data_IF_536760344094
#
_entry.id   IF_536760344094
#
_cell.length_a   1.000
_cell.length_b   1.000
_cell.length_c   1.000
_cell.angle_alpha   90.00
_cell.angle_beta   90.00
_cell.angle_gamma   90.00
#
_symmetry.space_group_name_H-M   'P 1'
#
loop_
_entity.id
_entity.type
_entity.pdbx_description
1 polymer ?
#
# COMPACT_ATOMS: atom_id res chain seq x y z
N UNK A 1 -0.69 27.76 -13.06
CA UNK A 1 -1.75 27.75 -12.04
C UNK A 1 -1.80 27.72 -10.56
N UNK A 2 -1.85 28.01 -9.99
CA UNK A 2 -1.91 28.05 -8.43
C UNK A 2 -1.74 26.74 -7.56
N UNK A 3 -1.29 26.08 -6.78
CA UNK A 3 -1.01 25.00 -6.07
C UNK A 3 -2.41 24.81 -5.21
N UNK A 4 -3.12 23.46 -5.55
CA UNK A 4 -3.90 22.82 -4.46
C UNK A 4 -3.32 22.89 -3.07
N UNK A 5 -3.53 23.82 -1.97
CA UNK A 5 -3.09 23.61 -0.28
C UNK A 5 -3.52 22.41 0.07
N UNK A 6 -2.82 21.30 0.52
CA UNK A 6 -2.71 20.17 1.56
C UNK A 6 -2.28 20.65 2.99
N UNK A 7 -3.28 20.18 3.82
CA UNK A 7 -2.64 20.35 5.32
C UNK A 7 -2.30 18.91 5.65
N UNK A 8 -1.15 18.87 5.63
CA UNK A 8 -0.19 17.41 6.06
C UNK A 8 -0.55 16.95 7.54
N UNK A 9 -1.02 17.77 8.33
CA UNK A 9 -1.15 17.43 9.57
C UNK A 9 -2.79 16.62 9.87
N UNK A 10 -3.73 16.63 8.77
CA UNK A 10 -5.29 16.48 9.25
C UNK A 10 -5.44 15.36 9.34
N UNK A 11 -6.15 15.01 9.84
CA UNK A 11 -5.99 13.24 10.54
C UNK A 11 -5.68 12.30 10.86
N UNK A 12 -4.58 11.77 10.35
CA UNK A 12 -3.54 10.94 10.83
C UNK A 12 -2.43 11.77 10.79
N UNK A 13 -1.99 12.64 9.69
CA UNK A 13 -0.79 13.64 10.03
C UNK A 13 0.22 12.81 9.20
N UNK A 14 0.30 12.06 9.24
CA UNK A 14 1.92 11.34 8.51
C UNK A 14 1.63 11.31 7.18
N UNK A 15 2.67 10.00 6.79
CA UNK A 15 3.29 9.86 5.37
C UNK A 15 2.29 9.91 4.14
N UNK A 16 0.80 9.02 4.75
CA UNK A 16 -0.35 8.85 3.85
C UNK A 16 -0.83 10.02 2.85
N UNK A 17 -0.73 11.20 3.56
CA UNK A 17 -1.06 12.40 2.53
C UNK A 17 0.28 12.94 1.76
N UNK A 18 1.07 13.03 1.73
CA UNK A 18 2.01 12.81 0.52
C UNK A 18 2.15 12.38 -0.33
N UNK A 19 1.46 10.78 0.17
CA UNK A 19 1.93 9.84 -1.39
C UNK A 19 0.70 10.15 -1.96
N UNK A 20 -0.34 10.30 -1.47
CA UNK A 20 -1.73 10.46 -1.95
C UNK A 20 -1.90 11.77 -3.21
N UNK A 21 -1.17 12.72 -2.04
CA UNK A 21 -1.68 14.28 -3.10
C UNK A 21 -0.51 14.21 -3.98
N UNK A 22 0.91 13.84 -4.45
CA UNK A 22 1.60 13.72 -5.17
C UNK A 22 1.12 12.80 -6.14
N UNK A 23 0.84 11.37 -5.88
CA UNK A 23 0.12 10.05 -6.78
C UNK A 23 -1.22 11.09 -7.64
N UNK A 24 -1.81 11.73 -7.06
CA UNK A 24 -3.07 11.93 -7.99
C UNK A 24 -2.76 13.33 -8.63
N UNK A 25 -1.83 14.06 -8.04
CA UNK A 25 -1.59 15.58 -8.63
C UNK A 25 -0.74 15.29 -10.16
N UNK A 26 0.34 13.72 -10.30
CA UNK A 26 0.24 13.10 -11.67
C UNK A 26 -0.04 13.02 -12.26
N UNK A 27 -1.35 12.06 -12.04
CA UNK A 27 -2.70 11.87 -12.38
C UNK A 27 -3.38 13.25 -13.01
N UNK A 28 -3.47 13.89 -12.47
CA UNK A 28 -4.86 14.71 -12.87
C UNK A 28 -4.35 16.90 -13.43
N UNK A 29 -2.70 16.38 -13.16
CA UNK A 29 -2.43 17.69 -13.96
C UNK A 29 -2.10 18.66 -12.94
N UNK A 30 -2.89 18.40 -11.75
CA UNK A 30 -3.01 19.55 -10.38
C UNK A 30 -1.65 19.95 -9.72
N UNK A 31 -1.13 20.60 -9.94
CA UNK A 31 0.14 21.27 -9.11
C UNK A 31 -1.13 21.10 -7.07
N UNK A 32 0.55 20.35 -6.58
CA UNK A 32 -0.17 20.53 -5.03
C UNK A 32 0.86 21.44 -4.13
N UNK A 33 0.31 21.70 -3.54
CA UNK A 33 1.09 21.96 -1.95
C UNK A 33 1.00 21.52 -0.58
N UNK A 34 1.54 20.97 -0.36
CA UNK A 34 1.28 20.31 0.84
C UNK A 34 2.67 20.91 2.37
N UNK A 35 1.72 21.64 3.35
CA UNK A 35 2.14 22.03 4.50
C UNK A 35 2.10 21.13 6.10
N UNK A 36 2.86 21.18 6.94
CA UNK A 36 2.91 20.50 8.43
C UNK A 36 3.01 19.19 8.08
N UNK A 37 3.89 18.71 6.43
CA UNK A 37 4.25 17.67 6.78
C UNK A 37 4.98 16.68 8.31
N UNK A 38 3.81 15.62 8.43
CA UNK A 38 4.08 14.56 9.50
C UNK A 38 4.15 15.51 10.90
N UNK A 39 3.74 17.00 10.82
CA UNK A 39 3.57 17.75 12.13
C UNK A 39 3.46 16.53 13.46
N UNK A 40 2.38 15.80 13.04
CA UNK A 40 1.71 15.03 14.37
C UNK A 40 2.73 13.73 15.13
N UNK A 41 4.24 13.68 13.92
CA UNK A 41 5.24 12.57 14.14
C UNK A 41 5.92 13.27 15.20
N UNK A 42 6.83 11.77 15.82
CA UNK A 42 7.64 12.42 16.97
C UNK A 42 8.90 13.14 15.96
N UNK A 43 8.89 12.47 14.57
CA UNK A 43 10.23 13.13 13.60
C UNK A 43 9.19 13.53 12.51
N UNK A 44 8.75 14.75 12.35
CA UNK A 44 8.26 15.59 11.84
C UNK A 44 8.81 15.34 9.96
N UNK A 45 8.18 16.30 8.97
CA UNK A 45 8.58 16.12 7.72
C UNK A 45 9.07 15.06 6.72
N UNK A 46 9.59 15.15 5.85
CA UNK A 46 9.71 14.46 4.69
C UNK A 46 11.34 13.35 5.25
N UNK A 47 10.39 11.70 4.85
CA UNK A 47 11.50 11.15 5.54
C UNK A 47 12.39 10.32 4.08
N UNK A 48 13.27 9.80 4.07
CA UNK A 48 14.17 8.95 2.84
C UNK A 48 13.23 8.29 1.61
N UNK A 49 12.31 7.51 2.34
CA UNK A 49 11.39 6.77 1.47
C UNK A 49 10.29 7.91 0.74
N UNK A 50 9.56 8.58 1.19
CA UNK A 50 9.14 10.04 0.74
C UNK A 50 9.69 10.32 -0.22
N UNK A 51 10.70 10.84 -0.41
CA UNK A 51 11.65 11.62 -1.31
C UNK A 51 12.39 10.96 -2.30
N UNK A 52 12.24 9.10 -2.13
CA UNK A 52 12.86 8.67 -3.09
C UNK A 52 11.48 8.36 -4.31
N UNK A 53 10.32 7.97 -3.15
CA UNK A 53 8.84 8.25 -4.25
C UNK A 53 8.75 9.21 -5.01
N UNK A 54 9.03 10.46 -4.45
CA UNK A 54 8.55 11.32 -4.90
C UNK A 54 9.50 12.34 -6.35
N UNK A 55 10.76 11.55 -5.99
CA UNK A 55 11.87 11.81 -7.04
C UNK A 55 11.95 10.51 -8.06
N UNK A 56 11.08 9.57 -8.34
CA UNK A 56 11.18 9.21 -9.17
C UNK A 56 9.79 9.26 -9.70
N UNK A 57 8.81 9.61 -9.13
CA UNK A 57 7.53 10.11 -9.76
C UNK A 57 7.78 11.47 -10.51
N UNK A 58 9.08 12.28 -10.30
CA UNK A 58 8.88 13.41 -10.51
C UNK A 58 9.80 13.60 -11.89
N UNK A 59 10.70 12.56 -11.92
CA UNK A 59 11.39 11.82 -12.88
C UNK A 59 10.23 11.78 -14.13
N UNK A 60 9.79 9.96 -13.59
CA UNK A 60 8.88 10.10 -15.10
C UNK A 60 7.53 11.14 -15.50
N UNK A 61 7.59 11.79 -14.50
CA UNK A 61 6.32 13.05 -15.31
C UNK A 61 6.90 14.27 -15.26
N UNK A 62 8.39 14.33 -14.97
CA UNK A 62 9.55 15.74 -15.64
C UNK A 62 8.45 17.01 -14.44
N UNK A 63 8.25 16.30 -13.14
CA UNK A 63 7.64 17.43 -12.56
C UNK A 63 8.79 18.15 -11.74
N UNK A 64 8.57 19.34 -11.90
CA UNK A 64 9.30 20.10 -11.17
C UNK A 64 8.91 20.70 -9.66
N UNK A 65 9.62 19.96 -8.48
CA UNK A 65 9.33 20.01 -6.98
C UNK A 65 10.38 20.70 -6.15
N UNK A 66 9.68 21.26 -5.44
CA UNK A 66 10.43 22.40 -4.51
C UNK A 66 10.20 22.09 -3.21
N UNK A 67 11.23 21.97 -2.39
CA UNK A 67 10.80 21.56 -0.85
C UNK A 67 11.56 19.90 -0.32
N UNK A 68 11.78 19.31 -1.77
CA UNK A 68 12.11 17.69 -1.93
C UNK A 68 13.54 18.02 -0.68
N UNK A 69 13.74 17.94 0.24
CA UNK A 69 14.81 17.44 0.94
C UNK A 69 14.27 16.92 2.75
N UNK A 70 15.38 15.59 3.22
CA UNK A 70 15.17 15.15 4.32
C UNK A 70 14.50 16.27 5.44
N UNK A 71 13.30 16.28 6.42
CA UNK A 71 12.87 16.84 7.13
C UNK A 71 11.99 18.26 6.61
N UNK A 72 11.73 18.45 5.48
CA UNK A 72 10.87 19.25 4.88
C UNK A 72 10.03 19.04 5.58
N UNK A 73 9.05 20.01 5.82
CA UNK A 73 7.79 20.26 6.30
C UNK A 73 6.65 20.66 5.20
N UNK A 74 6.93 21.09 4.55
CA UNK A 74 6.41 21.61 2.97
C UNK A 74 7.14 21.26 1.47
N UNK A 75 5.87 21.49 0.81
CA UNK A 75 6.52 20.19 -0.73
C UNK A 75 5.58 20.74 -1.86
N UNK A 76 6.01 21.19 -2.69
CA UNK A 76 5.18 22.10 -4.07
C UNK A 76 5.62 21.27 -5.11
N UNK A 77 4.62 20.60 -5.41
CA UNK A 77 5.05 19.36 -6.53
C UNK A 77 4.03 19.93 -8.00
N UNK A 78 4.32 20.30 -9.20
CA UNK A 78 4.10 21.02 -10.08
C UNK A 78 4.81 19.94 -11.20
N UNK A 79 2.92 18.66 -11.65
CA UNK A 79 3.78 17.44 -12.74
C UNK A 79 3.61 18.19 -14.05
N UNK A 80 4.35 17.38 -14.93
CA UNK A 80 3.91 17.16 -15.94
C UNK A 80 3.53 15.92 -16.67
N UNK A 81 3.34 15.58 -18.17
CA UNK A 81 2.45 14.66 -18.44
C UNK A 81 3.73 13.00 -17.76
N UNK A 82 3.09 11.90 -17.04
CA UNK A 82 3.82 10.56 -16.94
C UNK A 82 4.35 10.36 -18.70
N UNK A 83 5.25 9.86 -18.85
CA UNK A 83 5.86 8.70 -20.09
C UNK A 83 6.26 7.62 -19.30
N UNK A 84 6.70 6.81 -20.38
CA UNK A 84 6.95 5.16 -20.24
C UNK A 84 8.35 5.62 -19.46
N UNK A 85 9.21 4.89 -18.72
CA UNK A 85 10.56 4.46 -18.10
C UNK A 85 10.71 3.15 -17.51
N UNK A 86 11.90 3.48 -17.90
CA UNK A 86 12.83 2.29 -17.59
C UNK A 86 14.46 2.88 -16.58
N UNK A 87 13.89 2.53 -15.14
CA UNK A 87 14.35 3.15 -13.99
C UNK A 87 15.26 2.24 -12.71
N UNK A 88 16.39 2.31 -12.69
CA UNK A 88 17.16 1.85 -11.23
C UNK A 88 17.53 2.33 -9.92
N UNK A 89 16.75 2.49 -8.89
CA UNK A 89 16.63 2.87 -7.96
C UNK A 89 16.91 2.61 -6.63
N UNK A 90 17.62 3.42 -5.34
CA UNK A 90 17.98 2.71 -4.54
C UNK A 90 17.45 4.04 -3.51
N UNK A 91 17.05 2.85 -2.49
CA UNK A 91 16.54 4.14 -1.21
C UNK A 91 17.46 4.77 -0.19
N UNK A 92 18.72 4.09 -0.31
CA UNK A 92 20.07 4.17 1.04
C UNK A 92 19.76 3.68 2.03
N UNK A 93 18.61 3.03 2.50
CA UNK A 93 18.03 2.95 3.65
C UNK A 93 17.24 1.37 3.75
N UNK A 94 16.93 1.21 4.95
CA UNK A 94 15.93 0.28 4.82
C UNK A 94 14.02 1.04 4.49
N UNK A 95 13.80 1.99 4.09
CA UNK A 95 12.84 2.67 3.91
C UNK A 95 12.24 1.65 2.90
N UNK A 96 10.85 1.49 3.00
CA UNK A 96 9.62 0.81 2.26
C UNK A 96 9.47 1.05 1.02
N UNK A 97 9.96 0.04 0.19
CA UNK A 97 9.50 -0.18 -1.08
C UNK A 97 7.65 -0.60 -1.50
N UNK A 98 7.44 -1.42 -1.06
CA UNK A 98 5.80 -1.25 -0.66
C UNK A 98 5.36 0.20 -0.70
N UNK A 99 5.74 1.09 0.20
CA UNK A 99 5.42 2.21 0.40
C UNK A 99 5.19 3.07 -0.87
N UNK A 100 6.63 3.12 -1.65
CA UNK A 100 7.14 3.76 -2.99
C UNK A 100 6.31 3.17 -3.81
N UNK A 101 5.90 1.81 -3.89
CA UNK A 101 4.99 1.64 -5.10
C UNK A 101 3.65 1.49 -4.82
N UNK A 102 2.91 1.69 -3.40
CA UNK A 102 1.73 2.90 -3.62
C UNK A 102 1.81 3.60 -4.52
N UNK A 103 2.95 4.76 -4.45
CA UNK A 103 2.83 5.66 -5.45
C UNK A 103 3.19 5.47 -6.39
N UNK A 104 3.80 4.51 -7.51
CA UNK A 104 3.90 4.62 -8.44
C UNK A 104 3.26 3.72 -9.38
N UNK A 105 2.45 2.49 -8.88
CA UNK A 105 1.56 1.61 -9.29
C UNK A 105 0.62 2.47 -10.32
N UNK A 106 -0.29 3.51 -9.14
CA UNK A 106 -1.67 4.10 -9.81
C UNK A 106 -1.48 5.14 -10.86
N UNK A 107 -0.48 6.25 -10.54
CA UNK A 107 0.42 7.09 -11.01
C UNK A 107 0.60 6.69 -12.39
N UNK A 108 1.16 5.37 -12.72
CA UNK A 108 1.81 5.16 -13.60
C UNK A 108 0.45 4.32 -14.67
N UNK A 109 -0.09 3.26 -14.26
CA UNK A 109 -0.87 2.44 -14.63
C UNK A 109 -2.02 3.45 -15.51
N UNK A 110 -2.81 4.39 -13.98
CA UNK A 110 -3.82 4.75 -14.97
C UNK A 110 -3.77 6.42 -15.90
N UNK A 111 -2.23 6.69 -15.41
CA UNK A 111 -1.93 7.37 -17.18
C UNK A 111 -1.40 6.54 -18.40
N UNK A 112 -1.56 5.66 -18.19
CA UNK A 112 -1.57 4.41 -19.38
C UNK A 112 -0.10 4.07 -19.96
N UNK A 113 0.72 4.00 -18.94
CA UNK A 113 2.29 4.08 -19.45
C UNK A 113 2.58 2.96 -18.36
N UNK A 114 3.71 2.60 -19.12
CA UNK A 114 4.66 1.50 -18.64
C UNK A 114 5.52 1.64 -17.85
N UNK A 115 6.16 1.03 -16.74
CA UNK A 115 7.37 1.42 -15.86
C UNK A 115 8.08 0.15 -15.54
N UNK A 116 9.21 0.05 -15.70
CA UNK A 116 9.76 -1.01 -15.19
C UNK A 116 10.88 -0.58 -14.45
N UNK A 117 10.91 -0.95 -13.61
CA UNK A 117 11.67 -0.63 -12.06
C UNK A 117 12.34 -1.69 -11.32
N UNK A 118 13.70 -1.00 -11.39
CA UNK A 118 14.43 -2.29 -9.85
C UNK A 118 14.85 -1.26 -9.33
N UNK A 119 14.52 -1.31 -7.80
CA UNK A 119 14.71 -1.04 -6.82
C UNK A 119 15.36 -1.96 -5.49
N UNK A 120 16.12 -0.85 -5.04
CA UNK A 120 16.97 -1.78 -3.32
C UNK A 120 16.31 -0.82 -2.39
N UNK A 121 15.80 -0.91 -1.02
CA UNK A 121 15.36 -0.44 -0.01
C UNK A 121 14.81 -1.89 1.13
N UNK A 122 14.15 -1.17 1.58
CA UNK A 122 13.25 -2.50 2.55
C UNK A 122 12.17 -3.11 2.15
N UNK A 123 11.90 -3.97 2.35
CA UNK A 123 10.98 -4.95 1.53
C UNK A 123 9.73 -5.73 2.62
N UNK A 124 10.50 -5.97 3.65
CA UNK A 124 9.58 -6.40 5.25
C UNK A 124 10.42 -5.19 6.38
N UNK A 125 9.34 -4.15 7.09
CA UNK A 125 9.77 -2.91 7.87
C UNK A 125 9.01 -2.67 8.20
N UNK A 126 9.17 -2.12 9.52
CA UNK A 126 7.60 -1.84 10.62
C UNK A 126 7.21 -0.76 9.89
N UNK A 127 5.97 -0.89 10.23
CA UNK A 127 5.13 0.58 9.56
C UNK A 127 4.20 0.68 7.86
N UNK A 128 4.92 -0.65 7.47
CA UNK A 128 4.45 -0.78 5.99
C UNK A 128 3.64 -2.39 5.90
N UNK A 129 2.90 -2.26 4.96
CA UNK A 129 2.98 -3.44 4.10
C UNK A 129 4.38 -4.55 4.02
N UNK A 130 4.33 -5.62 3.66
CA UNK A 130 5.41 -6.59 3.37
C UNK A 130 5.06 -6.76 2.20
N UNK A 131 6.50 -6.84 1.45
CA UNK A 131 6.53 -7.28 0.03
C UNK A 131 5.62 -8.28 -0.24
N UNK A 132 5.34 -9.36 0.31
CA UNK A 132 4.56 -10.07 0.29
C UNK A 132 3.08 -10.16 0.29
N UNK A 133 2.76 -8.88 1.51
CA UNK A 133 1.24 -8.51 0.77
C UNK A 133 0.83 -7.53 -0.14
N UNK A 134 1.93 -6.41 -0.41
CA UNK A 134 2.22 -6.23 -2.04
C UNK A 134 1.60 -7.22 -3.11
N UNK A 135 2.37 -8.28 -2.48
CA UNK A 135 2.77 -9.48 -3.69
C UNK A 135 1.37 -10.17 -4.38
N UNK A 136 0.61 -10.51 -3.36
CA UNK A 136 -0.73 -11.32 -3.48
C UNK A 136 -1.61 -10.45 -2.79
N UNK A 137 -1.72 -9.27 -1.82
CA UNK A 137 -3.02 -8.99 -1.76
C UNK A 137 -3.30 -7.48 -2.51
N UNK A 138 -2.16 -6.63 -2.31
CA UNK A 138 -2.43 -5.53 -3.37
C UNK A 138 -2.53 -5.88 -4.86
N UNK A 139 -1.94 -6.86 -5.03
CA UNK A 139 -1.92 -6.84 -6.78
C UNK A 139 -3.47 -7.73 -7.38
N UNK A 140 -4.07 -8.22 -6.46
CA UNK A 140 -5.15 -9.10 -6.68
C UNK A 140 -6.17 -7.87 -6.60
N UNK A 141 -6.22 -7.15 -5.38
CA UNK A 141 -7.20 -5.91 -5.51
C UNK A 141 -6.91 -4.82 -6.92
N UNK A 142 -5.81 -4.56 -7.19
CA UNK A 142 -5.35 -3.76 -8.21
C UNK A 142 -5.90 -4.62 -9.46
N UNK A 143 -5.48 -5.54 -9.71
CA UNK A 143 -5.69 -6.53 -10.80
C UNK A 143 -7.58 -6.32 -11.08
N UNK A 144 -8.18 -6.52 -10.18
CA UNK A 144 -9.82 -6.18 -10.30
C UNK A 144 -10.32 -4.85 -10.67
N UNK A 145 -9.52 -3.78 -10.38
CA UNK A 145 -9.98 -2.45 -10.59
C UNK A 145 -9.24 -2.15 -11.95
N UNK A 146 -8.38 -3.13 -12.58
CA UNK A 146 -8.02 -3.08 -13.94
C UNK A 146 -6.39 -2.66 -14.03
N UNK A 147 -5.99 -2.22 -12.92
CA UNK A 147 -4.54 -1.85 -12.67
C UNK A 147 -4.06 -3.37 -12.76
N UNK A 148 -2.82 -3.80 -13.90
CA UNK A 148 -1.85 -4.83 -13.51
C UNK A 148 -0.20 -4.28 -13.85
N UNK A 149 0.03 -5.33 -12.65
CA UNK A 149 1.69 -5.34 -12.98
C UNK A 149 2.25 -6.26 -12.02
N UNK A 150 3.39 -6.55 -11.91
CA UNK A 150 3.97 -7.61 -11.51
C UNK A 150 5.31 -7.05 -10.59
N UNK A 151 5.61 -7.83 -9.30
CA UNK A 151 6.73 -7.96 -8.30
C UNK A 151 7.64 -9.19 -8.06
N UNK A 152 8.84 -9.09 -8.50
CA UNK A 152 9.92 -10.25 -8.11
C UNK A 152 10.77 -9.87 -7.34
N UNK A 153 10.58 -10.62 -5.96
CA UNK A 153 11.51 -9.94 -5.06
C UNK A 153 12.76 -10.93 -4.69
N UNK A 154 13.78 -10.56 -5.29
CA UNK A 154 15.02 -11.27 -5.61
C UNK A 154 16.02 -11.30 -4.36
N UNK A 155 15.59 -10.45 -3.20
CA UNK A 155 16.42 -10.08 -1.97
C UNK A 155 15.53 -9.40 -1.30
N UNK A 156 15.33 -9.98 0.35
CA UNK A 156 14.62 -9.85 0.78
C UNK A 156 15.47 -8.45 1.90
N UNK A 157 14.76 -7.53 2.10
CA UNK A 157 15.57 -6.23 3.09
C UNK A 157 15.03 -5.61 4.20
N UNK A 158 15.29 -6.00 5.33
CA UNK A 158 14.80 -6.24 6.87
C UNK A 158 15.44 -4.98 7.13
N UNK A 159 15.43 -4.06 8.22
CA UNK A 159 15.82 -3.38 9.30
C UNK A 159 16.98 -3.78 9.98
N UNK A 160 18.37 -3.13 10.35
CA UNK A 160 18.86 -1.81 9.77
C UNK A 160 19.00 -1.55 8.47
N UNK A 161 19.69 -2.22 7.95
CA UNK A 161 20.56 -2.18 6.47
C UNK A 161 19.15 -1.93 5.41
N UNK A 162 18.15 -2.25 5.57
CA UNK A 162 17.31 -2.77 3.74
C UNK A 162 18.08 -3.78 3.08
N UNK A 163 18.43 -3.01 2.13
CA UNK A 163 19.68 -3.85 1.06
C UNK A 163 18.59 -4.86 0.33
N UNK A 164 17.24 -4.62 0.20
CA UNK A 164 15.72 -5.69 -0.56
C UNK A 164 16.45 -5.35 -2.01
N UNK A 165 16.42 -6.22 -3.03
CA UNK A 165 16.08 -6.18 -4.28
C UNK A 165 14.42 -6.55 -5.16
N UNK A 166 14.20 -5.39 -5.28
CA UNK A 166 13.06 -5.69 -6.21
C UNK A 166 12.65 -5.46 -7.59
N UNK A 167 12.01 -6.16 -8.71
CA UNK A 167 11.94 -5.93 -9.84
C UNK A 167 10.45 -5.56 -9.64
N UNK A 168 10.22 -4.92 -10.54
CA UNK A 168 8.94 -4.47 -10.62
C UNK A 168 8.27 -3.58 -12.11
N UNK A 169 7.43 -4.36 -12.85
CA UNK A 169 6.61 -3.76 -14.20
C UNK A 169 5.36 -3.73 -13.78
N UNK A 170 4.70 -1.94 -14.29
CA UNK A 170 3.86 -1.40 -14.09
C UNK A 170 3.14 -1.43 -15.90
N UNK A 171 2.09 -1.84 -15.82
CA UNK A 171 1.61 -2.26 -17.19
C UNK A 171 0.10 -1.12 -17.35
N UNK A 172 0.08 -0.51 -18.87
CA UNK A 172 -0.80 0.51 -18.92
C UNK A 172 -2.40 0.02 -18.24
N UNK A 173 -3.43 0.71 -17.95
CA UNK A 173 -4.37 0.60 -17.86
C UNK A 173 -5.51 0.88 -19.08
N UNK A 174 -5.89 0.14 -19.32
CA UNK A 174 -7.12 0.05 -20.70
C UNK A 174 -8.63 1.40 -19.72
N UNK A 175 -8.48 0.74 -19.07
CA UNK A 175 -9.77 1.41 -17.98
C UNK A 175 -10.05 0.87 -16.53
N UNK A 176 -10.17 2.07 -15.66
CA UNK A 176 -10.47 1.44 -14.50
C UNK A 176 -11.86 1.13 -14.25
N UNK A 177 -12.13 0.09 -13.28
CA UNK A 177 -13.24 -0.85 -13.08
C UNK A 177 -13.79 -0.57 -11.59
N UNK A 178 -14.74 -0.73 -11.40
CA UNK A 178 -15.53 -0.09 -9.85
C UNK A 178 -15.37 -1.74 -9.40
N UNK A 179 -14.99 -1.85 -7.83
CA UNK A 179 -15.65 -3.42 -7.08
C UNK A 179 -16.78 -3.10 -6.63
N UNK A 180 -17.15 -4.50 -6.00
CA UNK A 180 -17.92 -4.79 -5.13
C UNK A 180 -17.21 -5.60 -4.10
N UNK A 181 -17.17 -5.42 -2.83
CA UNK A 181 -16.30 -6.42 -2.19
C UNK A 181 -17.00 -6.09 -0.68
N UNK A 182 -17.72 -6.78 -0.13
CA UNK A 182 -18.92 -6.72 0.59
C UNK A 182 -18.63 -7.83 1.76
N UNK A 183 -18.24 -9.15 1.39
CA UNK A 183 -17.95 -10.45 3.00
C UNK A 183 -17.58 -11.55 2.38
N UNK A 184 -16.32 -12.24 3.05
CA UNK A 184 -15.48 -12.81 2.99
C UNK A 184 -16.34 -14.20 2.88
N UNK A 185 -16.58 -15.11 1.94
CA UNK A 185 -17.48 -15.84 1.90
C UNK A 185 -16.01 -17.14 1.97
N UNK A 186 -14.71 -17.08 1.14
CA UNK A 186 -13.92 -17.82 1.56
C UNK A 186 -13.71 -18.90 2.98
N UNK A 187 -13.57 -20.25 3.06
CA UNK A 187 -12.70 -20.83 4.15
C UNK A 187 -11.24 -20.89 3.97
N UNK A 188 -10.50 -21.13 2.90
CA UNK A 188 -9.18 -20.98 2.59
C UNK A 188 -8.66 -20.35 2.92
N UNK A 189 -7.34 -20.14 3.48
CA UNK A 189 -6.08 -19.38 3.73
C UNK A 189 -5.00 -19.67 3.38
N UNK A 190 -3.87 -19.08 2.99
CA UNK A 190 -2.97 -19.48 2.62
C UNK A 190 -2.12 -18.88 3.55
N UNK A 191 -1.26 -19.37 3.89
CA UNK A 191 -0.16 -18.74 4.94
C UNK A 191 1.21 -18.77 4.58
N UNK A 192 1.94 -17.56 3.95
CA UNK A 192 3.13 -17.37 3.91
C UNK A 192 4.47 -16.80 4.81
N UNK A 193 5.24 -17.49 5.15
CA UNK A 193 6.58 -17.24 5.69
C UNK A 193 7.71 -17.04 5.06
N UNK A 194 7.80 -15.65 5.07
CA UNK A 194 9.50 -15.36 4.38
C UNK A 194 10.57 -15.09 5.48
N UNK A 195 11.89 -15.68 5.40
CA UNK A 195 12.84 -15.38 6.66
C UNK A 195 14.15 -15.40 6.38
N UNK A 196 15.37 -14.68 7.23
CA UNK A 196 16.50 -15.37 6.61
C UNK A 196 17.06 -14.92 7.72
N UNK A 197 18.58 -15.82 7.73
CA UNK A 197 18.85 -15.83 9.22
C UNK A 197 18.36 -16.16 10.71
N UNK A 198 17.31 -16.61 10.43
CA UNK A 198 16.53 -17.14 11.65
C UNK A 198 16.10 -18.40 11.88
N UNK A 199 16.18 -19.39 12.87
CA UNK A 199 15.81 -20.55 13.59
C UNK A 199 14.97 -21.51 12.50
N UNK A 200 14.55 -22.20 11.95
CA UNK A 200 13.48 -22.82 11.07
C UNK A 200 12.80 -23.02 11.84
N UNK A 201 13.02 -23.84 13.16
CA UNK A 201 11.73 -24.29 14.33
C UNK A 201 11.14 -23.20 14.71
N UNK A 202 11.62 -22.24 14.83
CA UNK A 202 11.40 -20.98 15.61
C UNK A 202 9.70 -20.41 14.67
N UNK A 203 10.12 -20.51 13.60
CA UNK A 203 9.75 -20.12 12.19
C UNK A 203 8.32 -21.10 12.09
N UNK A 204 8.64 -22.03 12.13
CA UNK A 204 7.79 -23.38 12.02
C UNK A 204 6.58 -23.24 13.27
N UNK A 205 7.39 -22.71 14.00
CA UNK A 205 6.45 -22.59 15.39
C UNK A 205 5.64 -21.66 15.66
N UNK A 206 5.75 -20.27 14.94
CA UNK A 206 5.37 -19.10 14.36
C UNK A 206 4.03 -19.32 13.81
N UNK A 207 4.08 -20.31 12.43
CA UNK A 207 3.57 -20.69 11.41
C UNK A 207 2.41 -21.70 11.86
N UNK A 208 3.03 -22.14 12.79
CA UNK A 208 2.03 -23.66 13.45
C UNK A 208 0.58 -22.93 14.37
N UNK A 209 1.10 -21.86 15.01
CA UNK A 209 0.31 -20.91 15.68
C UNK A 209 -0.67 -20.46 15.34
N UNK A 210 -0.12 -19.37 13.79
CA UNK A 210 -0.82 -18.68 13.03
C UNK A 210 -2.02 -19.98 12.54
N UNK A 211 -1.67 -21.37 12.36
CA UNK A 211 -2.55 -21.97 11.80
C UNK A 211 -3.69 -22.36 12.61
N UNK A 212 -2.92 -23.11 13.83
CA UNK A 212 -3.77 -23.63 14.79
C UNK A 212 -4.99 -22.93 14.77
N UNK A 213 -4.38 -21.23 15.48
CA UNK A 213 -5.67 -20.36 15.47
C UNK A 213 -6.70 -20.23 14.30
N UNK A 214 -5.90 -20.17 13.27
CA UNK A 214 -7.36 -20.29 12.04
C UNK A 214 -8.30 -21.47 11.80
N UNK A 215 -7.71 -22.77 11.78
CA UNK A 215 -8.46 -23.65 12.02
C UNK A 215 -9.58 -23.84 13.06
N UNK A 216 -9.53 -23.88 14.49
CA UNK A 216 -9.98 -23.74 15.39
C UNK A 216 -11.09 -23.12 15.19
N UNK A 217 -11.29 -21.81 14.41
CA UNK A 217 -12.12 -20.78 13.85
C UNK A 217 -12.45 -21.59 12.81
N UNK A 218 -12.86 -22.33 12.09
CA UNK A 218 -13.23 -23.28 10.84
C UNK A 218 -12.87 -22.74 9.77
N UNK A 219 -11.52 -22.37 9.47
CA UNK A 219 -11.00 -22.43 8.21
C UNK A 219 -9.91 -23.12 7.77
N UNK A 220 -9.76 -23.01 6.84
CA UNK A 220 -9.02 -24.29 6.41
C UNK A 220 -7.69 -23.86 5.66
N UNK A 221 -6.12 -23.74 6.40
CA UNK A 221 -5.11 -23.50 5.89
C UNK A 221 -3.89 -24.13 5.62
N UNK A 222 -3.71 -23.99 4.40
CA UNK A 222 -2.56 -23.78 3.31
C UNK A 222 -0.98 -23.18 3.84
N UNK A 223 0.25 -24.10 4.18
CA UNK A 223 1.31 -23.04 4.32
C UNK A 223 2.33 -23.42 3.83
N UNK A 224 3.32 -21.89 3.35
CA UNK A 224 4.60 -22.15 2.43
C UNK A 224 5.59 -21.49 4.19
N UNK A 225 6.86 -22.14 3.35
CA UNK A 225 7.53 -21.28 4.34
C UNK A 225 8.93 -21.27 3.43
N UNK A 226 9.54 -19.85 3.29
CA UNK A 226 10.65 -19.60 2.27
C UNK A 226 11.76 -19.40 3.29
N UNK A 227 13.17 -20.07 2.96
CA UNK A 227 14.09 -18.87 3.28
C UNK A 227 15.02 -18.46 2.14
N UNK A 228 14.73 -17.24 2.55
CA UNK A 228 15.01 -15.94 1.42
C UNK A 228 16.29 -15.40 2.00
N UNK A 229 17.22 -15.06 0.67
CA UNK A 229 18.44 -13.76 1.07
C UNK A 229 18.13 -12.59 1.82
N UNK A 230 18.96 -12.47 2.68
CA UNK A 230 18.97 -10.57 2.89
C UNK A 230 20.03 -10.59 3.47
N UNK A 231 20.59 -8.81 3.48
CA UNK A 231 21.48 -8.47 4.31
C UNK A 231 21.48 -8.79 6.05
N UNK A 232 20.13 -8.28 6.84
CA UNK A 232 19.78 -8.55 8.30
C UNK A 232 19.18 -10.15 7.98
N UNK A 233 19.01 -10.66 9.38
CA UNK A 233 17.92 -11.59 10.02
C UNK A 233 16.75 -10.61 9.90
N UNK A 234 15.70 -11.84 9.56
CA UNK A 234 14.45 -10.86 9.43
C UNK A 234 13.59 -11.75 8.84
N UNK A 235 11.92 -11.64 9.43
CA UNK A 235 10.85 -12.76 8.82
C UNK A 235 10.13 -11.93 8.51
N UNK A 236 8.63 -12.65 7.71
CA UNK A 236 7.65 -11.97 7.59
C UNK A 236 6.31 -13.00 7.56
N UNK A 237 5.03 -12.78 8.07
CA UNK A 237 4.44 -13.82 7.59
C UNK A 237 3.46 -13.13 7.38
N UNK A 238 2.25 -13.60 6.56
CA UNK A 238 1.27 -13.26 5.86
C UNK A 238 0.04 -14.25 6.01
N UNK A 239 -0.69 -13.85 5.95
CA UNK A 239 -2.51 -14.74 6.02
C UNK A 239 -3.05 -13.55 5.05
N UNK A 240 -3.68 -14.64 3.80
CA UNK A 240 -4.49 -14.01 3.02
C UNK A 240 -5.17 -14.88 1.95
N UNK A 241 -6.62 -14.32 2.11
CA UNK A 241 -7.63 -15.14 1.19
C UNK A 241 -8.34 -14.08 0.37
N UNK A 242 -8.69 -14.53 -0.91
CA UNK A 242 -9.59 -13.60 -1.60
C UNK A 242 -10.42 -15.05 -2.34
N UNK A 243 -11.89 -14.06 -2.37
CA UNK A 243 -12.94 -14.75 -3.12
C UNK A 243 -13.61 -13.87 -4.09
N UNK A 244 -14.70 -14.25 -4.48
CA UNK A 244 -15.54 -13.17 -5.85
C UNK A 244 -16.08 -11.74 -5.16
N UNK A 245 -16.22 -11.55 -3.52
CA UNK A 245 -16.58 -10.84 -2.81
C UNK A 245 -15.69 -10.36 -1.59
N UNK A 246 -14.65 -10.87 -1.65
CA UNK A 246 -13.85 -10.30 -0.68
C UNK A 246 -11.84 -10.55 -1.19
N UNK A 247 -10.99 -9.68 -0.64
CA UNK A 247 -9.69 -9.71 -0.83
C UNK A 247 -8.93 -8.88 0.99
N UNK A 248 -8.37 -10.30 1.37
CA UNK A 248 -8.23 -9.99 2.79
C UNK A 248 -6.75 -10.30 3.34
N UNK A 249 -6.33 -9.70 3.49
CA UNK A 249 -4.61 -10.08 4.27
C UNK A 249 -4.16 -9.67 5.33
N UNK A 250 -3.73 -10.03 6.20
CA UNK A 250 -3.01 -9.95 7.47
C UNK A 250 -1.56 -10.10 7.62
N UNK A 251 -0.68 -9.37 7.87
CA UNK A 251 1.17 -9.55 7.73
C UNK A 251 1.32 -9.08 9.06
N UNK A 252 2.60 -9.51 9.47
CA UNK A 252 3.26 -8.89 10.59
C UNK A 252 4.95 -9.27 10.41
N UNK A 253 5.50 -8.52 10.70
CA UNK A 253 7.33 -8.81 10.79
C UNK A 253 7.90 -9.30 11.95
N UNK A 254 8.61 -10.05 12.01
CA UNK A 254 9.50 -10.70 13.37
C UNK A 254 10.33 -9.16 13.28
N UNK A 255 10.25 -8.95 14.71
CA UNK A 255 10.92 -7.59 15.51
C UNK A 255 11.44 -8.05 16.80
N UNK A 256 12.37 -7.63 17.53
CA UNK A 256 13.04 -8.21 18.88
C UNK A 256 12.18 -8.08 19.79
N UNK A 257 11.44 -7.47 19.68
CA UNK A 257 10.71 -7.01 21.08
C UNK A 257 8.64 -7.51 20.60
N UNK A 258 8.54 -8.18 19.21
CA UNK A 258 7.38 -8.95 19.18
C UNK A 258 7.83 -10.00 19.08
N UNK A 259 7.20 -10.75 19.84
CA UNK A 259 6.63 -12.61 20.22
C UNK A 259 5.43 -12.69 19.50
N UNK A 260 5.01 -13.82 18.79
CA UNK A 260 4.36 -14.28 18.83
C UNK A 260 3.37 -13.59 17.77
N UNK A 261 3.95 -13.18 16.00
CA UNK A 261 3.57 -12.75 14.65
C UNK A 261 2.92 -14.15 14.31
N UNK A 262 2.64 -15.27 14.45
CA UNK A 262 1.75 -15.96 14.20
C UNK A 262 0.42 -15.93 14.97
N UNK A 263 0.91 -15.50 16.38
CA UNK A 263 -0.63 -14.56 17.61
C UNK A 263 -1.75 -13.71 16.58
N UNK A 264 -0.85 -12.81 16.14
CA UNK A 264 -0.77 -11.48 15.89
C UNK A 264 -1.56 -11.70 14.37
N UNK A 265 -0.70 -12.78 13.17
CA UNK A 265 -1.33 -12.63 11.52
C UNK A 265 -2.86 -12.79 11.90
N UNK A 266 -2.97 -13.96 12.55
CA UNK A 266 -4.39 -14.70 12.98
C UNK A 266 -5.20 -14.32 13.34
N UNK A 267 -5.10 -13.84 14.12
CA UNK A 267 -6.16 -12.78 15.13
C UNK A 267 -7.02 -11.34 14.51
N UNK A 268 -5.64 -10.84 13.71
CA UNK A 268 -6.14 -9.64 12.45
C UNK A 268 -6.87 -10.24 11.51
N UNK A 269 -6.23 -11.27 11.07
CA UNK A 269 -7.20 -12.14 9.61
C UNK A 269 -8.36 -12.18 10.26
N UNK A 270 -8.53 -12.88 11.61
CA UNK A 270 -10.16 -13.59 11.83
C UNK A 270 -10.59 -12.47 11.89
N UNK A 271 -10.24 -10.98 12.69
CA UNK A 271 -11.16 -9.51 12.65
C UNK A 271 -11.25 -9.21 11.53
N UNK A 272 -11.18 -9.51 10.43
CA UNK A 272 -11.12 -9.41 8.87
C UNK A 272 -12.05 -10.05 8.12
N UNK A 273 -13.66 -9.90 8.32
CA UNK A 273 -14.72 -11.18 7.72
C UNK A 273 -15.21 -10.23 6.34
N UNK A 274 -15.12 -8.83 6.40
CA UNK A 274 -16.20 -8.01 5.87
C UNK A 274 -15.55 -8.12 4.16
N UNK A 275 -15.30 -7.22 3.18
CA UNK A 275 -15.19 -7.24 2.07
C UNK A 275 -13.66 -7.09 1.84
N UNK A 276 -12.60 -6.29 2.45
CA UNK A 276 -11.55 -5.49 2.61
C UNK A 276 -11.29 -5.47 3.78
N UNK A 277 -9.16 -6.04 4.31
CA UNK A 277 -9.34 -5.59 5.24
C UNK A 277 -8.90 -3.99 5.92
N UNK A 278 -8.35 -3.89 6.80
CA UNK A 278 -8.23 -2.02 7.51
C UNK A 278 -7.26 -1.60 6.65
N UNK A 279 -5.94 -2.90 5.87
CA UNK A 279 -4.84 -2.20 4.91
C UNK A 279 -5.50 -1.91 3.86
N UNK A 280 -5.68 -2.53 2.94
CA UNK A 280 -6.27 -2.70 2.09
C UNK A 280 -7.46 -1.55 1.52
N UNK A 281 -8.13 -1.36 2.72
CA UNK A 281 -9.01 -0.35 2.14
C UNK A 281 -8.95 1.21 2.05
N UNK A 282 -7.61 1.91 2.63
CA UNK A 282 -7.03 2.90 2.18
C UNK A 282 -6.29 2.66 0.48
N UNK A 283 -5.56 1.37 0.40
CA UNK A 283 -5.14 1.46 -1.15
C UNK A 283 -5.70 1.57 -2.27
N UNK A 284 -7.35 1.50 -1.37
CA UNK A 284 -7.52 1.30 -3.02
C UNK A 284 -8.66 2.35 -3.15
N UNK A 285 -8.39 3.19 -2.54
CA UNK A 285 -9.07 4.90 -3.03
C UNK A 285 -8.78 5.50 -3.88
N UNK A 286 -7.45 6.08 -4.02
CA UNK A 286 -7.10 6.35 -5.39
C UNK A 286 -7.48 6.22 -6.81
N UNK A 287 -7.83 4.81 -7.12
CA UNK A 287 -8.08 3.95 -8.37
C UNK A 287 -9.54 4.11 -8.47
N UNK A 288 -10.21 3.56 -7.23
CA UNK A 288 -11.59 3.68 -7.23
C UNK A 288 -12.33 5.13 -7.06
N UNK A 289 -11.54 6.26 -6.89
CA UNK A 289 -11.60 7.82 -7.32
C UNK A 289 -12.09 8.29 -8.73
N UNK A 290 -11.19 7.51 -9.98
CA UNK A 290 -10.81 8.18 -10.85
C UNK A 290 -11.90 7.00 -11.82
N UNK A 291 -12.81 5.99 -11.24
CA UNK A 291 -13.66 5.39 -12.16
C UNK A 291 -15.13 6.24 -12.53
N UNK A 292 -15.41 5.99 -13.31
CA UNK A 292 -16.89 7.30 -13.61
C UNK A 292 -17.93 6.14 -13.23
N UNK A 293 -17.72 5.18 -12.34
CA UNK A 293 -18.50 4.30 -12.06
C UNK A 293 -19.09 3.97 -10.10
N UNK A 294 -19.74 4.16 -9.34
CA UNK A 294 -20.11 3.67 -7.96
C UNK A 294 -19.52 2.57 -7.58
N UNK A 295 -18.06 2.27 -6.83
CA UNK A 295 -17.56 1.28 -5.88
C UNK A 295 -18.50 1.15 -4.90
N UNK A 296 -18.34 -0.12 -4.15
CA UNK A 296 -18.65 -0.13 -2.66
C UNK A 296 -17.44 -1.41 -2.34
N UNK A 297 -17.25 -1.48 -0.73
CA UNK A 297 -16.60 -2.43 -0.24
C UNK A 297 -16.92 -2.06 1.44
N UNK A 298 -16.70 -3.18 1.83
CA UNK A 298 -17.03 -3.23 3.37
C UNK A 298 -15.96 -3.21 4.09
N UNK A 299 -15.38 -2.33 5.53
CA UNK A 299 -14.43 -3.12 6.52
C UNK A 299 -15.08 -3.11 7.99
N UNK A 300 -14.00 -3.73 8.76
CA UNK A 300 -14.81 -3.95 10.35
C UNK A 300 -14.72 -2.75 11.17
N UNK A 301 -13.71 -1.97 10.83
CA UNK A 301 -13.22 -0.40 11.11
C UNK A 301 -12.94 0.43 10.27
N UNK A 302 -13.07 1.72 10.70
CA UNK A 302 -12.52 3.06 9.85
C UNK A 302 -11.20 3.63 10.72
N UNK A 303 -10.32 3.23 9.70
CA UNK A 303 -8.78 3.83 10.46
C UNK A 303 -9.04 5.22 9.75
N UNK A 304 -7.78 5.94 10.91
CA UNK A 304 -7.45 7.70 10.26
C UNK A 304 -6.94 7.34 9.03
N UNK A 305 -6.05 6.21 8.17
CA UNK A 305 -5.51 6.31 6.91
C UNK A 305 -6.77 6.72 5.70
N UNK A 306 -7.49 5.53 6.15
CA UNK A 306 -8.65 5.57 5.36
C UNK A 306 -9.72 6.93 5.06
N UNK A 307 -10.16 7.60 6.33
CA UNK A 307 -10.65 8.57 6.58
C UNK A 307 -9.77 9.96 5.75
N UNK A 308 -8.30 9.58 6.21
CA UNK A 308 -7.05 10.72 5.34
C UNK A 308 -7.52 10.46 4.19
N UNK A 309 -7.66 9.36 3.62
CA UNK A 309 -7.11 9.04 2.35
C UNK A 309 -8.32 9.38 1.45
N UNK A 310 -9.53 9.35 1.71
CA UNK A 310 -11.03 9.62 1.46
C UNK A 310 -10.78 11.11 1.16
N UNK A 311 -10.40 11.93 2.35
CA UNK A 311 -10.38 13.36 2.05
C UNK A 311 -9.82 13.73 1.47
N UNK A 312 -8.03 13.64 0.90
CA UNK A 312 -7.32 14.04 0.21
C UNK A 312 -7.13 13.85 -1.01
N UNK A 313 -8.11 12.99 -1.55
CA UNK A 313 -8.60 12.19 -2.52
C UNK A 313 -9.63 12.84 -3.12
N UNK A 314 -10.97 12.96 -2.34
CA UNK A 314 -12.19 14.32 -3.26
C UNK A 314 -11.76 15.32 -3.06
N UNK A 315 -10.55 15.54 -2.21
CA UNK A 315 -10.22 17.22 -2.47
C UNK A 315 -9.97 17.48 -3.79
N UNK A 316 -8.79 16.67 -4.41
CA UNK A 316 -7.98 16.51 -5.44
C UNK A 316 -9.14 15.98 -6.95
N UNK A 317 -9.50 15.78 -6.32
CA UNK A 317 -10.54 14.39 -7.88
C UNK A 317 -11.95 15.15 -7.76
N UNK A 318 -12.80 15.89 -6.59
CA UNK A 318 -13.73 15.92 -6.92
C UNK A 318 -14.93 14.87 -6.54
N UNK A 319 -13.94 13.58 -6.43
CA UNK A 319 -15.16 12.17 -6.23
C UNK A 319 -15.73 12.80 -4.80
N UNK A 320 -17.09 11.56 -4.98
CA UNK A 320 -17.77 11.54 -4.06
C UNK A 320 -17.67 10.78 -3.00
N UNK A 321 -17.79 10.17 -1.57
CA UNK A 321 -17.97 9.32 -0.82
C UNK A 321 -18.74 9.21 -0.20
N UNK A 322 -19.16 7.76 0.98
CA UNK A 322 -20.34 7.85 1.52
C UNK A 322 -19.85 7.05 2.61
N UNK A 323 -19.69 6.96 4.07
CA UNK A 323 -19.41 6.36 4.89
C UNK A 323 -20.72 5.66 5.59
N UNK A 324 -21.22 4.43 5.66
CA UNK A 324 -22.33 3.31 6.38
C UNK A 324 -22.18 2.84 7.58
N UNK A 325 -22.63 3.21 8.05
CA UNK A 325 -22.53 1.94 9.78
C UNK A 325 -23.49 1.23 9.66
N UNK A 326 -22.79 -0.17 9.82
CA UNK A 326 -23.35 -1.48 9.53
C UNK A 326 -23.69 -2.24 11.19
N UNK A 327 -24.45 -3.52 11.36
CA UNK A 327 -23.80 -3.57 12.91
C UNK A 327 -23.05 -4.85 13.05
N UNK A 328 -21.91 -5.36 11.78
CA UNK A 328 -20.24 -5.66 11.89
C UNK A 328 -19.44 -4.82 11.29
N UNK A 329 -19.73 -3.61 10.91
CA UNK A 329 -18.55 -2.72 10.51
C UNK A 329 -19.14 -1.37 9.89
N UNK A 330 -18.65 -1.11 8.55
CA UNK A 330 -19.36 -0.12 7.57
C UNK A 330 -19.13 -0.44 6.41
N UNK A 331 -20.04 0.39 5.39
CA UNK A 331 -19.83 0.54 4.31
C UNK A 331 -19.57 1.63 3.48
N UNK A 332 -18.24 1.49 2.57
CA UNK A 332 -17.87 2.37 1.69
C UNK A 332 -18.05 2.54 0.48
N UNK A 333 -18.53 3.86 0.16
CA UNK A 333 -19.12 3.89 -1.41
C UNK A 333 -18.53 5.28 -1.65
N UNK A 334 -17.68 4.66 -3.15
CA UNK A 334 -16.77 6.02 -3.66
C UNK A 334 -17.59 6.08 -5.05
N UNK A 335 -18.25 7.00 -5.67
CA UNK A 335 -18.23 7.73 -6.66
C UNK A 335 -17.86 8.17 -7.10
N UNK A 336 -16.66 7.80 -7.74
CA UNK A 336 -15.77 8.46 -9.10
C UNK A 336 -15.71 9.66 -9.81
N UNK A 337 -14.94 10.18 -9.52
CA UNK A 337 -14.79 11.10 -11.00
C UNK A 337 -13.67 10.92 -12.29
N UNK A 338 -14.10 9.91 -13.42
CA UNK A 338 -13.46 9.65 -14.28
C UNK A 338 -12.55 10.92 -15.24
N UNK A 339 -13.23 12.19 -15.44
CA UNK A 339 -12.94 13.63 -16.02
C UNK A 339 -11.85 13.77 -14.89
N UNK A 340 -11.61 13.86 -13.68
CA UNK A 340 -10.04 14.04 -12.87
C UNK A 340 -8.61 13.50 -13.70
N UNK A 341 -9.01 12.48 -14.26
CA UNK A 341 -7.96 11.74 -15.08
C UNK A 341 -7.81 11.50 -16.59
N UNK A 342 -8.16 12.72 -16.92
CA UNK A 342 -8.00 12.81 -18.63
C UNK A 342 -7.41 14.74 -18.38
#
# INVERSE_FOLDING_TARGET
MEPLRIDGSYGEGGGQIIRTAVTLSSITGIPVEIENIRKSRDVSGLRPQHITGIKILAKICNAKVDGLHVGSTTLRFFPSKISDAILNENVGTAGSIPLILQVLIPAVSISKKNLKLSIMGGTDVMWSPTGNYTKFVLKEAYSRIGINFSIDIKRRGYYPRGGGLVDVQVLPNEKIKPISLLKRTTKKVKLLCSYSMLSKESIENEVNEAKKILESNGLSCNYEIREERALDKGCSLLAFAHDGSSIIGSDAIYNKDIKGIGHIVATRFLESNLGVDHFLSDMVVIPLALTSETSVFRVNKITKHLETNLFVTSKITNCKYGIGKLDDGFEIRIKGNSDAGT
#
